data_IF_321567055980
#
_entry.id   IF_321567055980
#
_cell.length_a   1.000
_cell.length_b   1.000
_cell.length_c   1.000
_cell.angle_alpha   90.00
_cell.angle_beta   90.00
_cell.angle_gamma   90.00
#
_symmetry.space_group_name_H-M   'P 1'
#
loop_
_entity.id
_entity.type
_entity.pdbx_description
1 polymer ?
#
# COMPACT_ATOMS: atom_id res chain seq x y z
N UNK A 1 18.51 3.21 2.53
CA UNK A 1 17.59 3.53 1.75
C UNK A 1 18.42 2.37 0.57
N UNK A 2 17.99 1.61 0.55
CA UNK A 2 18.68 0.40 -0.72
C UNK A 2 18.52 0.76 -1.99
N UNK A 3 19.61 1.26 -3.04
CA UNK A 3 19.79 1.51 -3.89
C UNK A 3 18.76 0.62 -4.73
N UNK A 4 18.54 -0.29 -4.61
CA UNK A 4 18.03 -1.89 -5.84
C UNK A 4 16.30 -1.81 -5.67
N UNK A 5 16.06 -1.30 -4.12
CA UNK A 5 14.52 -0.82 -3.98
C UNK A 5 14.22 0.17 -4.73
N UNK A 6 14.54 1.26 -4.94
CA UNK A 6 14.91 2.26 -5.53
C UNK A 6 14.35 2.51 -6.86
N UNK A 7 15.49 1.69 -7.32
CA UNK A 7 15.35 1.32 -9.28
C UNK A 7 13.96 0.34 -9.17
N UNK A 8 13.69 -0.82 -8.45
CA UNK A 8 12.91 -1.51 -9.14
C UNK A 8 11.07 -0.90 -8.66
N UNK A 9 11.01 0.50 -8.08
CA UNK A 9 9.99 1.33 -7.94
C UNK A 9 10.00 1.80 -9.25
N UNK A 10 11.19 2.44 -10.18
CA UNK A 10 11.06 3.25 -11.16
C UNK A 10 10.71 2.16 -12.56
N UNK A 11 11.31 0.89 -12.27
CA UNK A 11 11.01 -0.26 -13.71
C UNK A 11 9.88 -0.76 -13.16
N UNK A 12 9.01 -0.66 -12.04
CA UNK A 12 7.75 -1.30 -11.88
C UNK A 12 6.43 0.31 -12.89
N UNK A 13 7.15 1.49 -12.36
CA UNK A 13 6.57 2.52 -13.29
C UNK A 13 7.07 2.71 -14.98
N UNK A 14 7.87 2.34 -14.95
CA UNK A 14 7.70 2.32 -16.93
C UNK A 14 7.09 1.65 -17.42
N UNK A 15 6.33 2.00 -18.10
CA UNK A 15 5.48 1.31 -19.45
C UNK A 15 5.84 0.34 -20.23
N UNK A 16 6.82 -0.32 -19.75
CA UNK A 16 7.59 -1.86 -20.53
C UNK A 16 7.27 -2.85 -19.79
N UNK A 17 6.72 -3.56 -20.58
CA UNK A 17 6.23 -5.20 -19.84
C UNK A 17 7.50 -5.84 -19.07
N UNK A 18 8.79 -6.04 -20.01
CA UNK A 18 9.78 -6.41 -19.39
C UNK A 18 10.17 -6.10 -18.35
N UNK A 19 10.80 -4.89 -17.98
CA UNK A 19 11.27 -4.05 -16.78
C UNK A 19 10.08 -3.79 -15.80
N UNK A 20 8.52 -4.49 -16.11
CA UNK A 20 7.55 -4.46 -14.70
C UNK A 20 7.62 -6.28 -13.94
N UNK A 21 7.84 -6.57 -15.13
CA UNK A 21 8.17 -8.30 -15.16
C UNK A 21 9.37 -8.16 -14.25
N UNK A 22 10.44 -7.92 -14.41
CA UNK A 22 11.82 -8.03 -14.01
C UNK A 22 11.99 -7.07 -12.71
N UNK A 23 11.27 -6.14 -12.75
CA UNK A 23 10.58 -5.05 -11.14
C UNK A 23 9.83 -6.38 -10.23
N UNK A 24 8.65 -7.10 -10.61
CA UNK A 24 7.47 -8.02 -9.96
C UNK A 24 8.87 -9.24 -9.46
N UNK A 25 9.75 -9.45 -10.28
CA UNK A 25 10.39 -10.74 -9.48
C UNK A 25 11.68 -10.69 -8.58
N UNK A 26 12.27 -9.26 -8.56
CA UNK A 26 13.19 -8.45 -7.40
C UNK A 26 12.90 -8.17 -7.08
N UNK A 27 11.53 -7.44 -6.83
CA UNK A 27 10.61 -7.09 -5.43
C UNK A 27 10.24 -8.69 -4.69
N UNK A 28 10.05 -9.83 -5.15
CA UNK A 28 9.58 -11.19 -4.52
C UNK A 28 10.67 -11.27 -4.22
N UNK A 29 11.87 -11.42 -4.43
CA UNK A 29 13.76 -11.66 -3.73
C UNK A 29 13.64 -10.54 -2.95
N UNK A 30 13.71 -9.41 -2.32
CA UNK A 30 13.87 -8.43 -1.82
C UNK A 30 13.33 -8.52 -0.32
N UNK A 31 11.63 -8.80 -0.64
CA UNK A 31 11.02 -8.95 0.26
C UNK A 31 11.58 -10.38 1.41
N UNK A 32 12.32 -11.07 0.81
CA UNK A 32 12.41 -11.89 2.16
C UNK A 32 13.88 -11.38 3.08
N UNK A 33 14.45 -10.47 2.61
CA UNK A 33 15.12 -10.13 3.52
C UNK A 33 14.74 -8.79 3.92
N UNK A 34 15.25 -8.92 5.39
CA UNK A 34 14.37 -8.47 6.76
C UNK A 34 14.40 -6.75 6.52
N UNK A 35 15.60 -5.97 6.21
CA UNK A 35 15.95 -4.55 5.58
C UNK A 35 15.10 -4.16 4.89
N UNK A 36 14.49 -4.48 4.00
CA UNK A 36 13.89 -4.08 2.56
C UNK A 36 12.56 -5.06 2.48
N UNK A 37 12.04 -5.65 3.66
CA UNK A 37 10.88 -6.51 3.49
C UNK A 37 9.78 -5.75 3.41
N UNK A 38 9.30 -4.52 3.71
CA UNK A 38 8.26 -3.43 3.98
C UNK A 38 8.25 -3.00 2.76
N UNK A 39 9.12 -2.30 1.99
CA UNK A 39 9.18 -1.70 0.88
C UNK A 39 8.87 -2.30 -0.41
N UNK A 40 9.78 -3.33 0.04
CA UNK A 40 9.94 -4.63 -1.05
C UNK A 40 7.94 -5.07 -1.47
N UNK A 41 7.59 -5.47 -0.35
CA UNK A 41 6.32 -6.10 -0.47
C UNK A 41 5.04 -4.89 -0.58
N UNK A 42 5.76 -3.39 0.00
CA UNK A 42 5.08 -2.16 -1.16
C UNK A 42 4.60 -2.46 -2.34
N UNK A 43 6.09 -2.32 -3.04
CA UNK A 43 6.32 -2.65 -4.21
C UNK A 43 5.42 -3.59 -4.87
N UNK A 44 5.54 -5.06 -4.63
CA UNK A 44 4.49 -6.58 -4.77
C UNK A 44 3.14 -6.17 -5.41
N UNK A 45 3.22 -5.28 -3.55
CA UNK A 45 1.06 -4.92 -3.95
C UNK A 45 1.03 -4.01 -5.11
N UNK A 46 1.88 -3.00 -5.19
CA UNK A 46 1.46 -2.13 -6.05
C UNK A 46 1.25 -2.61 -7.68
N UNK A 47 2.23 -3.57 -7.70
CA UNK A 47 2.70 -3.86 -9.39
C UNK A 47 1.36 -4.96 -9.30
N UNK A 48 0.96 -5.75 -8.08
CA UNK A 48 -0.35 -6.20 -8.23
C UNK A 48 -1.65 -5.56 -8.35
N UNK A 49 -1.61 -4.56 -7.80
CA UNK A 49 -2.48 -3.15 -7.97
C UNK A 49 -2.84 -3.00 -9.33
N UNK A 50 -1.59 -2.64 -10.03
CA UNK A 50 -1.74 -2.61 -11.91
C UNK A 50 -1.84 -3.18 -12.48
N UNK A 51 -1.88 -4.82 -12.26
CA UNK A 51 -2.42 -6.21 -12.76
C UNK A 51 -3.69 -6.23 -12.76
N UNK A 52 -4.47 -5.02 -11.63
CA UNK A 52 -6.20 -5.86 -11.17
C UNK A 52 -5.95 -6.88 -10.07
N UNK A 53 -4.83 -7.23 -9.96
CA UNK A 53 -5.23 -8.00 -9.19
C UNK A 53 -5.08 -8.19 -7.20
N UNK A 54 -5.90 -7.31 -7.04
CA UNK A 54 -6.21 -6.32 -6.06
C UNK A 54 -6.24 -7.57 -4.72
N UNK A 55 -7.28 -8.71 -5.12
CA UNK A 55 -6.93 -9.94 -3.90
C UNK A 55 -5.56 -10.33 -3.33
N UNK A 56 -4.33 -10.42 -4.20
CA UNK A 56 -3.00 -10.86 -4.18
C UNK A 56 -2.32 -9.56 -3.32
N UNK A 57 -2.79 -8.36 -3.45
CA UNK A 57 -1.72 -7.36 -3.47
C UNK A 57 -2.24 -7.09 -1.42
N UNK A 58 -3.60 -8.00 -1.49
CA UNK A 58 -4.25 -7.48 -0.25
C UNK A 58 -3.65 -8.34 0.64
N UNK A 59 -3.45 -9.78 0.19
CA UNK A 59 -2.93 -10.73 0.99
C UNK A 59 -1.57 -10.27 1.61
N UNK A 60 -0.55 -9.93 0.66
CA UNK A 60 0.24 -9.15 1.14
C UNK A 60 0.70 -8.40 2.45
N UNK A 61 -0.59 -7.00 1.84
CA UNK A 61 -0.56 -5.78 2.99
C UNK A 61 -0.53 -6.52 4.42
N UNK A 62 -1.45 -6.77 4.08
CA UNK A 62 -2.63 -7.96 5.71
C UNK A 62 -1.51 -8.67 6.73
N UNK A 63 -0.17 -8.42 6.10
CA UNK A 63 1.01 -8.91 6.79
C UNK A 63 1.80 -7.80 7.73
N UNK A 64 1.49 -6.98 7.46
CA UNK A 64 1.44 -5.38 8.02
C UNK A 64 0.54 -4.76 8.79
N UNK A 65 -0.76 -5.22 8.26
CA UNK A 65 -1.94 -4.21 8.85
C UNK A 65 -1.71 -3.60 10.85
N UNK A 66 -1.06 -5.11 10.98
CA UNK A 66 -0.48 -5.20 12.71
C UNK A 66 0.87 -4.86 12.93
N UNK A 67 1.73 -4.64 12.03
CA UNK A 67 3.12 -4.34 12.02
C UNK A 67 3.36 -3.02 13.21
N UNK A 68 4.47 -3.30 13.73
CA UNK A 68 4.74 -2.46 14.96
C UNK A 68 5.29 -1.32 14.10
N UNK A 69 4.88 0.14 14.14
CA UNK A 69 5.66 1.27 13.52
C UNK A 69 7.18 1.04 14.03
N UNK A 70 7.51 1.63 13.32
CA UNK A 70 9.40 1.94 13.48
C UNK A 70 9.57 3.02 12.84
N UNK A 71 10.85 3.79 13.17
CA UNK A 71 10.81 4.90 12.20
C UNK A 71 11.28 4.82 11.25
N UNK A 72 12.56 3.74 10.82
CA UNK A 72 13.15 3.47 9.75
C UNK A 72 12.11 2.99 8.51
N UNK A 73 11.18 2.38 8.48
CA UNK A 73 10.25 1.86 7.52
C UNK A 73 8.69 2.49 7.60
N UNK A 74 8.86 4.07 8.31
CA UNK A 74 7.71 4.74 8.83
C UNK A 74 6.57 5.04 7.35
N UNK A 75 7.20 5.20 6.54
CA UNK A 75 7.14 5.93 5.17
C UNK A 75 6.34 4.83 4.12
N UNK A 76 6.85 3.35 4.54
CA UNK A 76 6.86 2.26 3.92
C UNK A 76 5.27 1.70 4.41
N UNK A 77 5.42 1.70 5.76
CA UNK A 77 4.36 1.02 6.49
C UNK A 77 3.22 2.00 6.26
N UNK A 78 3.13 3.24 6.56
CA UNK A 78 1.54 4.17 5.94
C UNK A 78 1.60 3.85 4.57
N UNK A 79 2.25 4.16 3.51
CA UNK A 79 2.01 3.73 2.37
C UNK A 79 1.39 2.40 1.87
N UNK A 80 1.83 1.46 3.04
CA UNK A 80 1.07 0.02 2.95
C UNK A 80 -0.27 0.13 3.84
N UNK A 81 -0.80 0.86 4.53
CA UNK A 81 -1.69 0.98 5.26
C UNK A 81 -2.90 2.18 4.26
N UNK A 82 -2.45 2.55 4.21
CA UNK A 82 -3.26 3.40 3.09
C UNK A 82 -3.68 3.09 2.26
N UNK A 83 -2.73 2.04 1.21
CA UNK A 83 -3.17 1.11 -0.10
C UNK A 83 -4.25 -0.04 0.32
N UNK A 84 -3.74 -0.56 1.62
CA UNK A 84 -4.77 -1.63 2.09
C UNK A 84 -6.29 -1.04 2.40
N UNK A 85 -6.35 0.39 2.77
CA UNK A 85 -7.48 1.28 3.37
C UNK A 85 -8.24 1.37 2.02
N UNK A 86 -7.86 1.33 0.46
CA UNK A 86 -8.08 1.92 -0.58
C UNK A 86 -8.68 0.59 -1.12
N UNK A 87 -7.70 -0.19 -1.25
CA UNK A 87 -8.22 -1.64 -1.81
C UNK A 87 -10.02 -2.30 -0.67
N UNK A 88 -9.63 -1.70 0.47
CA UNK A 88 -10.95 -2.12 1.47
C UNK A 88 -12.26 -1.49 1.28
N UNK A 89 -11.61 0.36 0.49
CA UNK A 89 -12.75 0.90 0.24
C UNK A 89 -13.46 0.52 -1.13
N UNK A 90 -12.51 -0.15 -2.09
CA UNK A 90 -13.04 -0.67 -2.91
C UNK A 90 -13.96 -2.47 -3.06
N UNK A 91 -13.62 -2.79 -2.19
CA UNK A 91 -14.45 -3.84 -1.27
C UNK A 91 -16.11 -3.66 -0.58
N UNK A 92 -15.76 -1.88 -0.64
CA UNK A 92 -17.38 -1.72 -0.24
C UNK A 92 -17.00 -2.11 1.62
N UNK A 93 -16.32 -2.40 1.98
CA UNK A 93 -15.75 -2.65 3.63
C UNK A 93 -14.80 -0.77 4.33
N UNK A 94 -15.93 -0.05 4.08
CA UNK A 94 -15.24 1.54 4.49
C UNK A 94 -14.59 1.49 6.28
N UNK A 95 -15.42 0.61 7.07
CA UNK A 95 -15.16 0.82 8.58
C UNK A 95 -13.55 0.09 8.29
N UNK A 96 -13.42 -1.14 8.29
CA UNK A 96 -11.55 -1.41 7.77
C UNK A 96 -10.99 -0.44 7.74
N UNK A 97 -11.64 0.27 6.53
CA UNK A 97 -10.09 1.31 6.08
C UNK A 97 -9.96 2.24 6.56
N UNK A 98 -11.28 2.78 7.27
CA UNK A 98 -10.82 3.56 8.38
C UNK A 98 -10.58 3.95 9.78
N UNK A 99 -10.09 2.26 10.12
CA UNK A 99 -9.64 1.84 10.97
C UNK A 99 -7.88 1.83 11.04
N UNK A 100 -7.88 1.28 9.80
CA UNK A 100 -6.48 2.12 8.92
C UNK A 100 -5.61 3.06 8.94
N UNK A 101 -6.60 4.13 8.42
CA UNK A 101 -6.66 5.28 8.44
C UNK A 101 -6.56 6.32 9.43
N UNK A 102 -7.46 5.90 10.53
CA UNK A 102 -7.10 6.41 12.05
C UNK A 102 -5.62 5.98 12.61
N UNK A 103 -5.21 4.67 12.17
CA UNK A 103 -4.10 4.14 12.69
C UNK A 103 -2.86 4.76 11.87
N UNK A 104 -2.91 5.47 10.70
CA UNK A 104 -1.83 5.91 9.89
C UNK A 104 -1.97 7.93 10.47
N UNK A 105 -3.20 8.56 10.61
CA UNK A 105 -3.25 9.50 11.69
C UNK A 105 -2.82 10.06 12.40
N UNK A 106 -2.36 8.58 13.54
CA UNK A 106 -1.75 8.81 15.21
C UNK A 106 -0.16 9.17 15.00
N UNK A 107 0.01 8.29 13.83
CA UNK A 107 1.36 8.90 13.49
C UNK A 107 2.17 9.74 12.74
N UNK A 108 1.26 9.83 11.92
CA UNK A 108 1.28 10.54 11.02
C UNK A 108 -0.04 12.17 10.56
N UNK A 109 -0.28 12.78 11.03
CA UNK A 109 -1.32 14.03 11.43
C UNK A 109 -1.22 14.79 10.52
N UNK A 110 -0.40 14.78 9.46
CA UNK A 110 -0.31 15.44 8.22
C UNK A 110 -0.38 14.74 6.55
N UNK A 111 -0.93 13.54 7.35
CA UNK A 111 -0.44 12.68 5.79
C UNK A 111 -2.18 13.37 4.97
N UNK A 112 -2.05 14.01 4.38
CA UNK A 112 -3.22 14.05 3.41
C UNK A 112 -4.02 13.41 2.54
N UNK A 113 -3.25 11.97 1.89
CA UNK A 113 -3.91 10.65 1.46
C UNK A 113 -4.70 10.49 2.49
N UNK A 114 -4.56 10.35 3.72
CA UNK A 114 -5.12 10.12 4.96
C UNK A 114 -6.56 10.73 4.75
N UNK A 115 -6.34 11.83 4.71
CA UNK A 115 -7.93 12.79 4.76
C UNK A 115 -8.79 12.98 3.03
N UNK A 116 -8.17 12.14 2.09
CA UNK A 116 -8.84 11.97 0.98
C UNK A 116 -9.57 11.21 1.64
N UNK A 117 -8.86 9.59 1.48
CA UNK A 117 -9.23 8.64 1.39
C UNK A 117 -10.83 8.48 2.75
N UNK A 118 -10.68 9.32 3.71
CA UNK A 118 -11.89 9.92 5.00
C UNK A 118 -13.17 10.90 4.19
N UNK A 119 -12.47 11.59 3.09
CA UNK A 119 -13.31 12.09 2.22
C UNK A 119 -14.20 10.60 1.22
N UNK A 120 -13.49 10.19 0.59
CA UNK A 120 -14.17 9.41 -0.40
C UNK A 120 -15.06 8.23 0.53
N UNK A 121 -14.67 7.84 1.64
CA UNK A 121 -15.92 7.15 2.23
C UNK A 121 -16.78 7.80 2.85
N UNK A 122 -16.82 9.08 3.06
CA UNK A 122 -18.08 9.99 3.63
C UNK A 122 -19.08 10.16 2.65
N UNK A 123 -18.41 10.59 0.81
CA UNK A 123 -18.95 10.63 -0.13
C UNK A 123 -19.72 9.34 -0.62
N UNK A 124 -19.10 8.23 -0.25
CA UNK A 124 -19.40 6.80 -0.69
C UNK A 124 -20.72 6.91 0.36
N UNK A 125 -20.78 7.52 1.22
CA UNK A 125 -21.73 6.87 2.68
C UNK A 125 -22.75 7.65 2.43
N UNK A 126 -23.15 9.19 1.71
CA UNK A 126 -23.95 9.90 1.45
C UNK A 126 -25.18 9.44 0.36
N UNK A 127 -23.91 9.01 -0.27
CA UNK A 127 -24.84 7.83 -2.05
C UNK A 127 -25.62 7.12 -1.68
N UNK A 128 -25.91 6.49 -0.39
CA UNK A 128 -27.03 5.32 -0.02
C UNK A 128 -27.86 5.76 0.40
N UNK A 129 -27.96 6.94 0.86
CA UNK A 129 -28.91 8.26 1.45
C UNK A 129 -30.19 8.71 1.05
N UNK A 130 -30.60 8.47 -0.39
CA UNK A 130 -31.50 8.25 -1.19
C UNK A 130 -31.86 7.43 -1.67
#
# INVERSE_FOLDING_TARGET
MSCKLLTNFIRCASHDRIEFEMALNEFTHLAQNEGTRVGASLGLAKCFVQQNQSSRARNILKLFAKAMWNFEEADYLESCWLLLAELHIQESRPDRASDLIKRTLSYNQSSAKSYELLATIAENREDYGE
#
